data_IF_759622015395
#
_entry.id   IF_759622015395
#
_cell.length_a   1.000
_cell.length_b   1.000
_cell.length_c   1.000
_cell.angle_alpha   90.00
_cell.angle_beta   90.00
_cell.angle_gamma   90.00
#
_symmetry.space_group_name_H-M   'P 1'
#
loop_
_entity.id
_entity.type
_entity.pdbx_description
1 polymer ?
#
# COMPACT_ATOMS: atom_id res chain seq x y z
N UNK A 1 -15.03 -11.10 -8.39
CA UNK A 1 -15.51 -11.29 -7.53
C UNK A 1 -14.79 -12.31 -6.20
N UNK A 2 -15.18 -11.60 -4.89
CA UNK A 2 -14.53 -11.84 -3.44
C UNK A 2 -14.58 -13.10 -2.89
N UNK A 3 -13.64 -14.14 -2.79
CA UNK A 3 -13.81 -15.69 -1.99
C UNK A 3 -14.62 -15.65 -0.85
N UNK A 4 -14.59 -16.62 -0.41
CA UNK A 4 -15.24 -16.69 1.04
C UNK A 4 -14.52 -15.91 1.70
N UNK A 5 -13.31 -16.22 2.07
CA UNK A 5 -12.42 -16.00 2.71
C UNK A 5 -11.69 -14.69 3.23
N UNK A 6 -12.23 -13.67 1.68
CA UNK A 6 -11.94 -12.10 1.43
C UNK A 6 -13.67 -11.79 1.99
N UNK A 7 -14.39 -12.62 2.00
CA UNK A 7 -15.86 -12.05 2.89
C UNK A 7 -15.74 -12.24 4.35
N UNK A 8 -15.22 -12.90 4.98
CA UNK A 8 -14.99 -12.90 6.16
C UNK A 8 -14.22 -12.35 7.07
N UNK A 9 -12.96 -11.96 6.16
CA UNK A 9 -12.05 -10.39 6.40
C UNK A 9 -12.40 -9.55 6.65
N UNK A 10 -14.00 -9.00 5.33
CA UNK A 10 -14.41 -7.94 5.34
C UNK A 10 -16.00 -8.17 6.63
N UNK A 11 -16.29 -8.75 7.32
CA UNK A 11 -16.99 -9.17 8.07
C UNK A 11 -16.45 -9.28 9.46
N UNK A 12 -15.43 -10.02 9.53
CA UNK A 12 -14.26 -10.05 10.69
C UNK A 12 -12.84 -9.58 10.82
N UNK A 13 -12.93 -7.80 10.49
CA UNK A 13 -11.46 -7.49 9.99
C UNK A 13 -9.93 -7.80 11.56
N UNK A 14 -9.13 -7.97 10.78
CA UNK A 14 -8.10 -8.65 11.79
C UNK A 14 -7.16 -7.20 12.01
N UNK A 15 -7.89 -5.92 11.47
CA UNK A 15 -7.49 -5.14 11.96
C UNK A 15 -8.15 -3.14 12.36
N UNK A 16 -8.08 -3.08 12.95
CA UNK A 16 -8.77 -1.72 13.01
C UNK A 16 -8.86 -0.57 12.25
N UNK A 17 -9.76 -0.46 11.47
CA UNK A 17 -9.93 1.14 11.07
C UNK A 17 -10.43 2.14 11.42
N UNK A 18 -9.70 3.37 11.40
CA UNK A 18 -10.07 4.42 12.11
C UNK A 18 -10.65 5.04 10.71
N UNK A 19 -11.10 4.61 9.83
CA UNK A 19 -12.11 5.60 8.70
C UNK A 19 -13.08 4.89 8.23
N UNK A 20 -14.63 4.31 8.81
CA UNK A 20 -15.73 4.11 7.29
C UNK A 20 -15.26 2.94 6.38
N UNK A 21 -15.23 1.79 6.82
CA UNK A 21 -14.81 1.33 5.38
C UNK A 21 -15.75 1.64 3.63
N UNK A 22 -16.65 2.31 4.22
CA UNK A 22 -17.26 2.89 3.00
C UNK A 22 -16.29 4.37 2.12
N UNK A 23 -15.96 4.87 3.21
CA UNK A 23 -15.07 6.25 3.15
C UNK A 23 -13.65 6.10 2.52
N UNK A 24 -13.03 4.69 2.89
CA UNK A 24 -12.05 4.53 2.40
C UNK A 24 -12.20 4.13 1.12
N UNK A 25 -12.86 2.69 0.81
CA UNK A 25 -13.17 2.21 -0.38
C UNK A 25 -13.68 2.89 -1.81
N UNK A 26 -14.41 3.49 -1.18
CA UNK A 26 -15.47 5.19 -2.55
C UNK A 26 -14.17 5.64 -3.02
N UNK A 27 -14.25 5.58 -4.71
CA UNK A 27 -13.49 6.63 -5.44
C UNK A 27 -13.35 8.03 -4.73
N UNK A 28 -12.48 8.25 -4.52
CA UNK A 28 -12.51 9.72 -3.64
C UNK A 28 -12.16 10.71 -4.87
N UNK A 29 -13.21 11.84 -5.81
CA UNK A 29 -12.93 12.79 -6.73
C UNK A 29 -12.74 14.22 -5.88
N UNK A 30 -11.95 14.70 -5.98
CA UNK A 30 -11.32 16.03 -5.83
C UNK A 30 -11.96 16.99 -6.72
N UNK A 31 -11.99 16.94 -7.97
CA UNK A 31 -13.44 17.70 -8.81
C UNK A 31 -13.85 17.07 -9.65
N UNK A 32 -15.05 17.02 -9.85
CA UNK A 32 -15.75 16.31 -10.53
C UNK A 32 -15.83 16.98 -12.28
N UNK A 33 -14.60 18.41 -12.57
CA UNK A 33 -14.80 17.99 -13.91
C UNK A 33 -13.32 17.18 -14.25
N UNK A 34 -13.10 16.69 -13.60
CA UNK A 34 -11.24 15.88 -13.30
C UNK A 34 -11.94 14.39 -14.22
N UNK A 35 -11.21 13.77 -14.96
CA UNK A 35 -11.49 12.46 -15.44
C UNK A 35 -11.10 11.63 -14.07
N UNK A 36 -11.64 10.54 -13.92
CA UNK A 36 -11.96 9.33 -12.94
C UNK A 36 -10.58 9.33 -11.83
N UNK A 37 -10.71 9.16 -10.66
CA UNK A 37 -9.38 9.00 -9.96
C UNK A 37 -9.06 7.05 -10.54
N UNK A 38 -8.18 6.42 -9.93
CA UNK A 38 -8.31 5.56 -9.80
C UNK A 38 -8.50 4.76 -8.87
N UNK A 39 -8.81 3.41 -9.03
CA UNK A 39 -8.99 2.99 -7.94
C UNK A 39 -7.91 2.62 -6.66
N UNK A 40 -8.30 2.73 -5.47
CA UNK A 40 -7.08 2.83 -4.59
C UNK A 40 -6.46 0.85 -4.46
N UNK A 41 -5.15 1.09 -4.39
CA UNK A 41 -4.62 0.01 -4.40
C UNK A 41 -4.52 -0.47 -2.30
N UNK A 42 -3.70 -1.40 -2.15
CA UNK A 42 -3.68 -1.64 -0.39
C UNK A 42 -3.40 -0.81 0.17
N UNK A 43 -1.98 -0.32 -0.20
CA UNK A 43 -1.07 0.84 0.23
C UNK A 43 -1.45 1.91 0.56
N UNK A 44 -2.38 2.10 -0.57
CA UNK A 44 -2.75 3.64 -0.22
C UNK A 44 -4.17 3.69 0.60
N UNK A 45 -4.90 2.43 0.86
CA UNK A 45 -5.60 2.21 1.63
C UNK A 45 -5.41 2.17 3.38
N UNK A 46 -3.87 1.40 3.23
CA UNK A 46 -3.72 1.21 4.46
C UNK A 46 -2.81 2.85 5.20
N UNK A 47 -1.97 3.47 4.01
CA UNK A 47 -1.41 4.76 4.61
C UNK A 47 -2.61 5.79 4.41
N UNK A 48 -3.92 5.92 4.21
CA UNK A 48 -5.27 6.79 4.39
C UNK A 48 -5.75 6.47 6.20
N UNK A 49 -6.15 5.30 5.89
CA UNK A 49 -6.53 4.52 7.11
C UNK A 49 -5.45 5.15 8.39
N UNK A 50 -3.93 4.70 8.15
CA UNK A 50 -2.50 5.55 9.21
C UNK A 50 -2.98 6.96 9.18
N UNK A 51 -2.92 7.61 8.51
CA UNK A 51 -2.88 9.02 8.33
C UNK A 51 -3.84 9.69 9.27
N UNK A 52 -5.41 8.98 9.46
CA UNK A 52 -6.11 9.33 9.96
C UNK A 52 -6.21 9.33 12.02
N UNK A 53 -5.43 7.72 11.31
CA UNK A 53 -5.31 7.39 13.18
C UNK A 53 -4.29 8.44 13.63
N UNK A 54 -3.26 9.03 12.94
CA UNK A 54 -2.57 9.53 14.14
C UNK A 54 -2.91 11.15 13.89
N UNK A 55 -3.65 11.72 12.93
CA UNK A 55 -4.80 13.24 13.24
C UNK A 55 -5.71 12.85 14.27
N UNK A 56 -6.31 11.38 14.72
CA UNK A 56 -7.00 11.28 16.18
C UNK A 56 -5.90 11.34 17.09
N UNK A 57 -5.08 10.46 16.89
CA UNK A 57 -4.07 10.44 18.27
C UNK A 57 -3.62 11.53 19.01
N UNK A 58 -2.56 12.29 17.94
CA UNK A 58 -1.93 13.89 18.18
C UNK A 58 -2.56 14.63 17.12
N UNK A 59 -4.03 15.70 17.83
CA UNK A 59 -4.83 16.23 16.95
C UNK A 59 -4.03 17.89 17.04
N UNK A 60 -3.40 18.18 17.67
CA UNK A 60 -2.35 19.15 17.89
C UNK A 60 -1.10 19.28 16.60
N UNK A 61 -0.98 17.78 16.37
CA UNK A 61 0.23 17.44 15.45
C UNK A 61 -0.59 17.46 14.05
N UNK A 62 0.75 18.80 13.09
CA UNK A 62 0.43 18.66 11.58
C UNK A 62 1.64 17.90 11.34
N UNK A 63 1.25 16.63 10.47
CA UNK A 63 1.90 15.68 9.98
C UNK A 63 1.90 16.29 8.62
N UNK A 64 3.39 16.28 7.55
CA UNK A 64 2.97 15.75 6.27
C UNK A 64 3.07 14.94 5.54
N UNK A 65 2.49 15.13 4.19
CA UNK A 65 2.43 13.61 3.24
C UNK A 65 3.35 12.93 3.24
N UNK A 66 4.84 13.40 3.74
CA UNK A 66 5.89 13.32 3.74
C UNK A 66 6.49 11.89 4.65
N UNK A 67 5.95 12.58 5.66
CA UNK A 67 6.19 12.50 7.46
C UNK A 67 5.06 11.11 7.21
N UNK A 68 3.72 10.86 6.96
CA UNK A 68 2.81 10.07 7.16
C UNK A 68 3.24 9.04 6.29
N UNK A 69 3.55 9.27 4.82
CA UNK A 69 4.10 7.97 4.14
C UNK A 69 5.34 7.11 4.85
N UNK A 70 6.20 7.90 5.49
CA UNK A 70 7.39 7.10 6.04
C UNK A 70 7.30 6.65 6.59
N UNK A 71 6.49 6.88 8.13
CA UNK A 71 6.00 6.33 8.67
C UNK A 71 5.14 4.91 8.89
N UNK A 72 3.92 5.09 7.68
CA UNK A 72 3.15 4.47 7.33
C UNK A 72 3.91 2.93 6.90
N UNK A 73 5.24 3.43 6.08
CA UNK A 73 5.74 2.44 5.29
C UNK A 73 6.45 1.76 6.05
N UNK A 74 7.13 2.10 6.88
CA UNK A 74 8.02 1.33 9.08
C UNK A 74 6.64 0.14 9.73
N UNK A 75 5.60 1.10 9.66
CA UNK A 75 4.08 -0.14 10.18
C UNK A 75 3.75 -1.10 8.92
N UNK A 76 3.46 -0.70 8.04
CA UNK A 76 3.01 -1.75 7.04
C UNK A 76 4.28 -2.99 6.74
N UNK A 77 5.35 -2.33 6.34
CA UNK A 77 6.37 -3.70 6.60
C UNK A 77 5.92 -4.89 8.18
N UNK A 78 5.81 -4.26 9.52
CA UNK A 78 5.68 -4.86 10.57
C UNK A 78 3.80 -5.47 10.48
N UNK A 79 3.51 -5.20 9.72
CA UNK A 79 2.42 -5.82 9.86
C UNK A 79 1.93 -7.13 9.27
N UNK A 80 1.41 -7.84 10.18
CA UNK A 80 1.38 -9.20 9.95
C UNK A 80 0.90 -9.55 8.59
N UNK A 81 0.77 -10.55 8.30
CA UNK A 81 0.21 -11.15 6.78
C UNK A 81 -1.01 -11.33 6.86
N UNK A 82 -2.19 -11.66 7.38
CA UNK A 82 -3.26 -11.29 7.55
C UNK A 82 -4.06 -10.19 7.18
N UNK A 83 -3.15 -8.88 8.03
CA UNK A 83 -3.71 -7.70 7.70
C UNK A 83 -3.07 -6.95 6.24
N UNK A 84 -2.02 -7.37 6.01
CA UNK A 84 -1.65 -7.54 4.39
C UNK A 84 -2.73 -8.27 3.51
N UNK A 85 -3.45 -8.94 3.77
CA UNK A 85 -4.43 -9.98 3.25
C UNK A 85 -5.62 -9.01 2.96
N UNK A 86 -6.09 -8.37 4.11
CA UNK A 86 -7.17 -7.58 4.68
C UNK A 86 -7.15 -6.39 3.49
N UNK A 87 -6.09 -5.65 3.76
CA UNK A 87 -6.03 -5.04 2.85
C UNK A 87 -5.96 -4.69 1.15
N UNK A 88 -5.59 -5.92 1.10
CA UNK A 88 -5.69 -6.66 -0.45
C UNK A 88 -7.25 -6.62 -0.78
N UNK A 89 -7.76 -7.36 -0.39
CA UNK A 89 -9.25 -7.36 -0.26
C UNK A 89 -9.74 -6.35 -0.12
N UNK A 90 -9.64 -5.70 1.28
CA UNK A 90 -9.60 -3.78 0.53
C UNK A 90 -9.74 -3.15 -0.84
N UNK A 91 -8.23 -3.04 -1.53
CA UNK A 91 -8.39 -2.68 -2.81
C UNK A 91 -9.43 -3.79 -3.43
N UNK A 92 -9.06 -4.54 -3.56
CA UNK A 92 -10.23 -5.45 -4.62
C UNK A 92 -11.67 -5.40 -4.32
N UNK A 93 -12.22 -4.52 -3.36
CA UNK A 93 -13.37 -4.08 -3.02
C UNK A 93 -13.74 -3.11 -3.31
N UNK A 94 -12.91 -1.87 -3.25
CA UNK A 94 -12.47 -0.70 -3.82
C UNK A 94 -12.65 -0.74 -5.43
N UNK A 95 -12.21 -1.96 -6.39
CA UNK A 95 -11.97 -2.02 -7.38
C UNK A 95 -13.32 -2.55 -8.00
N UNK A 96 -14.23 -3.31 -7.08
CA UNK A 96 -15.14 -3.66 -7.50
C UNK A 96 -16.46 -1.91 -7.65
N UNK A 97 -16.19 -1.82 -6.31
CA UNK A 97 -16.98 -0.45 -6.51
C UNK A 97 -16.63 0.58 -7.42
N UNK A 98 -15.29 1.02 -7.99
CA UNK A 98 -14.87 1.93 -8.82
C UNK A 98 -15.48 1.15 -9.78
N UNK A 99 -15.39 0.04 -10.68
CA UNK A 99 -16.23 -0.35 -11.67
C UNK A 99 -17.94 -0.44 -11.49
N UNK A 100 -18.16 -0.67 -10.78
CA UNK A 100 -19.74 0.19 -10.78
C UNK A 100 -20.22 1.48 -10.74
N UNK A 101 -18.99 2.44 -10.15
CA UNK A 101 -19.25 3.50 -10.34
C UNK A 101 -18.84 4.47 -11.55
N UNK A 102 -18.08 3.90 -12.26
CA UNK A 102 -17.33 4.34 -13.49
C UNK A 102 -17.15 3.36 -14.31
N UNK A 103 -18.33 2.83 -15.39
CA UNK A 103 -19.00 1.86 -16.34
C UNK A 103 -17.75 2.11 -17.38
N UNK A 104 -16.98 1.16 -17.82
CA UNK A 104 -16.19 1.67 -18.79
C UNK A 104 -14.44 2.87 -18.79
N UNK A 105 -14.59 2.83 -17.50
CA UNK A 105 -12.99 3.78 -17.20
C UNK A 105 -12.29 2.61 -17.98
N UNK A 106 -11.02 3.39 -18.12
CA UNK A 106 -10.21 2.32 -18.62
C UNK A 106 -8.10 3.74 -18.33
N UNK A 107 -7.65 2.97 -18.00
CA UNK A 107 -6.60 3.53 -17.38
C UNK A 107 -5.88 4.11 -18.41
N UNK A 108 -5.61 5.88 -18.68
CA UNK A 108 -4.38 6.01 -19.93
C UNK A 108 -3.83 6.98 -18.66
N UNK A 109 -2.30 6.52 -18.95
CA UNK A 109 -0.97 7.44 -18.09
C UNK A 109 -1.20 8.46 -19.25
N UNK A 110 -0.97 10.09 -19.08
CA UNK A 110 -0.03 10.74 -19.57
C UNK A 110 1.19 10.06 -19.89
N UNK A 111 2.07 10.43 -21.30
CA UNK A 111 3.07 10.11 -21.66
C UNK A 111 3.89 11.23 -21.02
N UNK A 112 4.91 10.41 -20.41
CA UNK A 112 6.15 11.98 -19.81
C UNK A 112 6.16 12.94 -21.28
N UNK A 113 6.13 14.07 -21.20
CA UNK A 113 6.77 15.10 -22.24
C UNK A 113 8.13 15.00 -21.37
N UNK A 114 8.80 14.16 -22.54
CA UNK A 114 10.66 14.11 -22.50
C UNK A 114 11.13 15.23 -22.78
N UNK A 115 11.58 16.27 -21.61
CA UNK A 115 12.18 16.88 -21.46
C UNK A 115 14.05 16.25 -21.49
N UNK A 116 14.43 16.80 -22.38
CA UNK A 116 15.60 16.55 -22.62
C UNK A 116 16.67 16.26 -21.37
N UNK A 117 16.78 15.34 -20.52
CA UNK A 117 17.62 14.78 -19.34
C UNK A 117 18.59 14.21 -20.15
N UNK A 118 20.11 14.18 -19.50
CA UNK A 118 21.05 13.56 -20.29
C UNK A 118 20.83 12.24 -18.60
N UNK A 119 20.14 11.18 -19.07
CA UNK A 119 20.13 10.18 -18.12
C UNK A 119 21.16 9.39 -18.46
N UNK A 120 22.41 9.28 -17.70
CA UNK A 120 23.06 8.37 -17.83
C UNK A 120 22.81 7.01 -16.62
N UNK A 121 22.59 6.23 -17.17
CA UNK A 121 22.50 4.89 -16.05
C UNK A 121 23.58 4.54 -15.41
N UNK A 122 24.00 4.83 -14.37
CA UNK A 122 24.83 4.27 -13.47
C UNK A 122 24.59 3.01 -13.22
N UNK A 123 25.08 2.13 -13.90
CA UNK A 123 24.97 0.40 -14.01
C UNK A 123 25.44 0.14 -12.41
N UNK A 124 24.87 -0.05 -11.42
CA UNK A 124 25.04 -0.77 -10.65
C UNK A 124 25.27 -2.52 -10.54
N UNK A 125 26.65 -2.12 -10.38
CA UNK A 125 26.76 -3.64 -9.97
C UNK A 125 26.34 -4.44 -8.95
N UNK A 126 25.91 -5.45 -9.57
CA UNK A 126 25.58 -6.38 -8.87
C UNK A 126 26.72 -7.06 -7.51
N UNK A 127 26.54 -7.01 -6.56
CA UNK A 127 27.60 -7.34 -5.43
C UNK A 127 26.95 -8.48 -5.12
N UNK A 128 27.29 -9.60 -5.43
CA UNK A 128 27.30 -10.74 -5.62
C UNK A 128 27.68 -11.20 -3.35
N UNK A 129 26.61 -11.20 -2.58
CA UNK A 129 27.23 -11.81 -1.68
C UNK A 129 27.51 -13.13 -1.56
N UNK A 130 28.71 -13.55 -0.96
CA UNK A 130 29.53 -14.45 -0.89
C UNK A 130 28.89 -15.01 0.63
N UNK A 131 28.06 -16.05 0.66
CA UNK A 131 27.55 -16.36 1.73
C UNK A 131 29.04 -17.29 2.09
N UNK A 132 29.73 -16.69 3.23
CA UNK A 132 30.83 -17.40 3.84
C UNK A 132 30.22 -18.56 4.68
N UNK A 133 29.78 -19.90 4.04
CA UNK A 133 29.95 -20.79 5.17
C UNK A 133 31.15 -21.00 6.49
N UNK A 134 31.07 -20.61 7.29
CA UNK A 134 31.75 -20.79 8.78
C UNK A 134 30.90 -21.86 9.14
N UNK A 135 31.52 -23.23 9.28
CA UNK A 135 30.77 -24.32 10.05
C UNK A 135 32.42 -24.95 10.94
N UNK A 136 32.94 -24.43 11.83
CA UNK A 136 34.50 -24.64 12.81
C UNK A 136 34.44 -26.24 13.17
N UNK A 137 35.43 -26.65 13.08
CA UNK A 137 35.74 -28.22 13.44
C UNK A 137 35.91 -27.82 15.00
N UNK A 138 35.94 -29.31 15.65
CA UNK A 138 35.99 -29.31 17.12
C UNK A 138 35.40 -29.90 17.94
N UNK A 139 35.01 -30.58 18.62
CA UNK A 139 36.23 -31.77 19.72
C UNK A 139 35.56 -32.74 20.21
N UNK A 140 36.20 -34.33 20.20
CA UNK A 140 35.79 -34.79 21.45
C UNK A 140 35.66 -36.45 21.19
N UNK A 141 36.97 -36.88 21.03
CA UNK A 141 38.12 -37.84 22.25
C UNK A 141 36.60 -38.75 22.95
N UNK A 142 36.14 -39.71 22.29
CA UNK A 142 37.30 -40.99 23.32
C UNK A 142 36.82 -41.85 22.64
#
# INVERSE_FOLDING_TARGET
>A
TLTSDERNLLNNPPYALNIPLRSLTNPKRRNRNLKPPRPSNPWILFRTNFANMLRSLYPENSYSIQDVSRMASEDWQNQPIIVKHYFNTLAKFALQRHKETYSGYVYRPRPKQLKKKNWSFREVKFIERKISNNKQEGAGEQ
#
